data_IF_918791311446
#
_entry.id   IF_918791311446
#
_cell.length_a   1.000
_cell.length_b   1.000
_cell.length_c   1.000
_cell.angle_alpha   90.00
_cell.angle_beta   90.00
_cell.angle_gamma   90.00
#
_symmetry.space_group_name_H-M   'P 1'
#
loop_
_entity.id
_entity.type
_entity.pdbx_description
1 polymer ?
#
# COMPACT_ATOMS: atom_id res chain seq x y z
N UNK A 1 8.49 -29.09 13.25
CA UNK A 1 9.12 -27.55 13.80
C UNK A 1 8.71 -26.75 12.27
N UNK A 2 7.25 -26.52 12.52
CA UNK A 2 6.83 -25.81 11.20
C UNK A 2 6.28 -24.52 11.47
N UNK A 3 6.78 -23.16 11.00
CA UNK A 3 6.66 -22.17 11.24
C UNK A 3 5.74 -21.38 10.29
N UNK A 4 4.59 -20.98 10.33
CA UNK A 4 3.42 -19.96 9.53
C UNK A 4 4.10 -18.69 9.31
N UNK A 5 4.33 -18.31 8.62
CA UNK A 5 4.83 -16.62 8.46
C UNK A 5 3.48 -15.77 8.20
N UNK A 6 3.27 -14.67 8.59
CA UNK A 6 2.06 -13.96 8.58
C UNK A 6 2.54 -12.61 8.64
N UNK A 7 2.99 -11.50 7.85
CA UNK A 7 3.06 -10.45 7.69
C UNK A 7 4.85 -10.57 8.75
N UNK A 8 4.66 -9.96 9.90
CA UNK A 8 5.58 -9.97 11.12
C UNK A 8 5.21 -10.71 12.27
N UNK A 9 4.36 -11.82 11.74
CA UNK A 9 3.88 -12.50 12.68
C UNK A 9 4.28 -14.08 12.65
N UNK A 10 5.31 -14.20 13.25
CA UNK A 10 5.34 -15.68 13.29
C UNK A 10 4.95 -16.64 14.17
N UNK A 11 3.96 -17.56 13.36
CA UNK A 11 3.21 -18.65 13.93
C UNK A 11 3.90 -20.09 14.27
N UNK A 12 4.41 -20.63 15.47
CA UNK A 12 4.39 -21.64 15.34
C UNK A 12 3.27 -22.99 16.28
N UNK A 13 3.14 -23.92 14.97
CA UNK A 13 2.27 -25.03 15.99
C UNK A 13 3.22 -25.84 16.98
N UNK A 14 2.34 -25.95 17.97
CA UNK A 14 2.76 -26.83 19.08
C UNK A 14 1.86 -28.03 20.08
N UNK A 15 2.07 -28.91 20.31
CA UNK A 15 1.74 -30.09 20.22
C UNK A 15 1.68 -30.13 21.49
N UNK A 16 0.88 -29.99 23.21
CA UNK A 16 0.92 -29.84 24.26
C UNK A 16 0.61 -31.19 25.38
N UNK A 17 1.05 -32.28 25.69
CA UNK A 17 0.35 -32.85 25.94
C UNK A 17 0.53 -32.70 27.65
N UNK A 18 -0.98 -32.96 28.13
CA UNK A 18 -1.71 -32.45 29.63
C UNK A 18 -1.60 -34.14 30.26
N UNK A 19 -1.15 -34.52 30.86
CA UNK A 19 -0.60 -35.76 31.58
C UNK A 19 -1.99 -36.05 32.58
N UNK A 20 -2.57 -34.47 33.20
CA UNK A 20 -3.46 -34.61 34.31
C UNK A 20 -5.05 -34.52 33.66
N UNK A 21 -5.38 -34.64 31.97
CA UNK A 21 -6.32 -34.73 31.69
C UNK A 21 -6.69 -35.65 30.77
N UNK A 22 -5.10 -36.59 30.11
CA UNK A 22 -4.95 -38.29 29.39
C UNK A 22 -5.13 -36.93 27.82
N UNK A 23 -5.26 -35.58 27.45
CA UNK A 23 -5.22 -35.05 26.23
C UNK A 23 -4.35 -34.80 25.92
N UNK A 24 -4.06 -34.40 24.39
CA UNK A 24 -3.39 -33.68 23.32
C UNK A 24 -3.39 -32.58 23.15
N UNK A 25 -3.41 -31.18 23.53
CA UNK A 25 -3.80 -30.44 23.17
C UNK A 25 -3.15 -29.78 22.06
N UNK A 26 -3.89 -29.45 20.86
CA UNK A 26 -2.64 -28.48 19.66
C UNK A 26 -2.99 -27.12 19.72
N UNK A 27 -1.93 -26.54 19.70
CA UNK A 27 -1.91 -24.83 19.96
C UNK A 27 -1.24 -24.24 19.25
N UNK A 28 -1.51 -23.37 18.53
CA UNK A 28 -0.75 -22.04 18.05
C UNK A 28 -0.40 -20.75 18.78
N UNK A 29 1.30 -20.90 18.73
CA UNK A 29 1.43 -19.55 19.49
C UNK A 29 2.35 -18.47 18.49
N UNK A 30 1.56 -17.60 18.18
CA UNK A 30 1.86 -16.36 17.72
C UNK A 30 2.89 -15.34 18.53
N UNK A 31 4.07 -15.20 17.41
CA UNK A 31 5.00 -14.04 18.78
C UNK A 31 5.06 -12.94 17.31
N UNK A 32 5.16 -11.85 17.52
CA UNK A 32 5.68 -10.86 17.09
C UNK A 32 7.26 -11.20 16.84
N UNK A 33 7.78 -11.35 15.55
CA UNK A 33 9.11 -12.22 15.33
C UNK A 33 9.81 -10.62 15.60
N UNK A 34 11.13 -10.95 16.57
CA UNK A 34 11.74 -9.96 16.36
C UNK A 34 12.12 -9.07 14.91
N UNK A 35 11.54 -7.92 14.60
CA UNK A 35 11.92 -7.15 13.39
C UNK A 35 12.97 -7.55 13.02
N UNK A 36 13.40 -7.94 12.68
CA UNK A 36 14.76 -8.18 11.27
C UNK A 36 14.43 -6.50 11.06
N UNK A 37 15.14 -5.23 11.60
CA UNK A 37 15.43 -4.11 10.57
C UNK A 37 15.70 -3.92 9.59
N UNK A 38 14.98 -4.89 8.70
CA UNK A 38 14.93 -4.80 6.62
C UNK A 38 15.11 -3.18 6.88
N UNK A 39 16.63 -2.82 6.94
CA UNK A 39 16.20 -1.42 6.20
C UNK A 39 16.03 -1.52 4.85
N UNK A 40 14.31 -1.21 4.58
CA UNK A 40 13.93 -1.31 3.60
C UNK A 40 14.94 -0.38 2.42
N UNK A 41 15.44 -0.82 1.65
CA UNK A 41 15.94 -0.21 0.39
C UNK A 41 14.40 -0.11 0.21
N UNK A 42 14.51 1.56 0.32
CA UNK A 42 13.24 1.96 -0.47
C UNK A 42 13.14 1.77 -2.15
N UNK A 43 12.66 0.63 -2.21
CA UNK A 43 12.38 0.49 -3.91
C UNK A 43 11.27 1.37 -4.17
N UNK A 44 11.35 2.14 -4.79
CA UNK A 44 10.30 3.12 -5.26
C UNK A 44 9.22 2.24 -5.34
N UNK A 45 7.92 2.66 -5.18
CA UNK A 45 6.63 2.26 -4.74
C UNK A 45 6.39 1.57 -6.88
N UNK A 46 5.86 0.59 -7.07
CA UNK A 46 5.91 0.10 -8.43
C UNK A 46 4.40 0.51 -8.86
N UNK A 47 4.50 0.77 -10.32
CA UNK A 47 3.03 1.40 -10.86
C UNK A 47 1.82 0.87 -10.47
N UNK A 48 1.93 -0.35 -10.68
CA UNK A 48 0.82 -0.98 -10.09
C UNK A 48 -0.06 -1.11 -8.61
N UNK A 49 0.89 -1.58 -7.84
CA UNK A 49 0.91 -0.39 -6.68
C UNK A 49 0.41 0.82 -6.59
N UNK A 50 0.71 1.77 -7.03
CA UNK A 50 0.38 2.94 -6.97
C UNK A 50 -0.83 3.16 -7.55
N UNK A 51 -1.35 2.40 -8.60
CA UNK A 51 -2.99 2.23 -9.71
C UNK A 51 -3.70 1.54 -8.23
N UNK A 52 -3.38 0.37 -7.71
CA UNK A 52 -4.45 0.15 -6.67
C UNK A 52 -4.63 1.19 -5.75
N UNK A 53 -3.62 1.88 -5.50
CA UNK A 53 -3.86 2.82 -4.09
C UNK A 53 -5.11 3.72 -4.72
N UNK A 54 -4.70 4.40 -5.75
CA UNK A 54 -5.42 4.98 -6.56
C UNK A 54 -7.08 4.95 -6.43
N UNK A 55 -7.20 3.86 -7.31
CA UNK A 55 -8.84 2.89 -7.20
C UNK A 55 -9.12 2.85 -5.99
N UNK A 56 -8.98 2.80 -4.96
CA UNK A 56 -9.76 2.88 -3.84
C UNK A 56 -9.58 4.31 -2.76
N UNK A 57 -9.05 4.88 -3.21
CA UNK A 57 -8.83 6.02 -2.91
C UNK A 57 -10.17 7.43 -2.99
N UNK A 58 -9.78 8.84 -2.71
CA UNK A 58 -10.86 9.73 -3.16
C UNK A 58 -10.63 10.12 -4.67
N UNK A 59 -9.40 10.08 -5.12
CA UNK A 59 -9.32 10.60 -6.41
C UNK A 59 -10.74 10.35 -7.87
N UNK A 60 -10.94 8.33 -7.43
CA UNK A 60 -11.62 7.93 -8.40
C UNK A 60 -13.75 8.58 -8.10
N UNK A 61 -12.99 9.36 -6.63
CA UNK A 61 -14.73 10.01 -6.85
C UNK A 61 -15.47 10.97 -7.75
N UNK A 62 -14.00 11.74 -8.34
CA UNK A 62 -14.34 12.89 -8.98
C UNK A 62 -14.13 12.53 -10.68
N UNK A 63 -13.58 11.35 -10.69
CA UNK A 63 -12.80 10.98 -12.20
C UNK A 63 -12.49 9.68 -12.57
N UNK A 64 -12.57 8.98 -13.28
CA UNK A 64 -11.46 7.54 -13.58
C UNK A 64 -10.16 7.97 -14.01
N UNK A 65 -9.34 6.83 -13.46
CA UNK A 65 -7.86 6.92 -13.83
C UNK A 65 -7.70 6.69 -15.06
N UNK A 66 -6.49 7.83 -15.95
CA UNK A 66 -6.18 7.77 -17.15
C UNK A 66 -5.16 6.48 -17.54
N UNK A 67 -4.75 6.17 -18.58
CA UNK A 67 -3.50 5.19 -18.53
C UNK A 67 -2.27 5.99 -18.49
N UNK A 68 -2.22 7.28 -18.99
CA UNK A 68 -0.92 8.12 -18.55
C UNK A 68 -0.82 7.87 -17.06
N UNK A 69 0.72 7.53 -16.77
CA UNK A 69 0.82 8.02 -15.38
C UNK A 69 2.87 7.95 -15.60
N UNK A 70 3.05 8.70 -14.24
CA UNK A 70 4.54 8.91 -14.57
C UNK A 70 5.04 8.58 -12.63
N UNK A 71 6.46 8.30 -12.71
CA UNK A 71 6.87 8.61 -11.02
C UNK A 71 7.84 9.68 -11.57
N UNK A 72 7.65 10.39 -10.11
CA UNK A 72 8.34 11.82 -10.04
C UNK A 72 9.76 11.33 -8.90
N UNK A 73 10.76 10.94 -9.60
CA UNK A 73 11.52 10.70 -8.70
C UNK A 73 11.89 12.00 -7.69
N UNK A 74 12.30 13.12 -7.80
CA UNK A 74 12.48 14.09 -6.95
C UNK A 74 11.10 14.34 -5.50
N UNK A 75 10.15 14.56 -5.79
CA UNK A 75 8.84 14.03 -4.93
C UNK A 75 8.85 12.46 -4.46
N UNK A 76 9.34 11.70 -4.71
CA UNK A 76 8.92 10.30 -4.69
C UNK A 76 7.56 10.34 -4.70
N UNK A 77 7.23 10.49 -5.82
CA UNK A 77 5.17 10.33 -5.98
C UNK A 77 4.80 9.37 -7.56
N UNK A 78 4.15 8.65 -7.11
CA UNK A 78 3.47 8.50 -8.63
C UNK A 78 2.11 9.24 -8.76
N UNK A 79 1.96 9.60 -10.11
CA UNK A 79 1.03 10.73 -10.99
C UNK A 79 0.57 9.74 -12.24
N UNK A 80 -0.99 9.88 -11.50
CA UNK A 80 -2.07 9.29 -12.89
C UNK A 80 -3.08 10.32 -13.22
N UNK A 81 -2.55 9.96 -14.30
CA UNK A 81 -3.76 11.56 -14.88
C UNK A 81 -5.23 11.14 -14.58
N UNK A 82 -6.06 12.11 -14.20
CA UNK A 82 -7.62 11.77 -13.81
C UNK A 82 -8.43 12.36 -15.38
N UNK A 83 -9.71 12.07 -15.55
CA UNK A 83 -10.27 11.76 -16.48
C UNK A 83 -11.79 12.49 -15.68
N UNK A 84 -11.03 14.34 -15.82
CA UNK A 84 -12.46 15.21 -15.63
C UNK A 84 -11.87 16.66 -16.04
N UNK A 85 -12.79 17.04 -16.83
CA UNK A 85 -13.00 18.13 -17.07
C UNK A 85 -13.32 19.09 -16.25
N UNK A 86 -12.14 19.67 -16.31
CA UNK A 86 -11.82 21.28 -15.87
C UNK A 86 -11.08 22.59 -16.90
N UNK A 87 -11.53 23.53 -17.02
CA UNK A 87 -10.90 24.41 -18.20
C UNK A 87 -9.63 24.79 -17.54
N UNK A 88 -8.71 24.83 -18.26
CA UNK A 88 -7.22 25.19 -17.63
C UNK A 88 -6.64 24.11 -16.84
N UNK A 89 -7.21 23.10 -16.68
CA UNK A 89 -6.38 22.20 -15.83
C UNK A 89 -6.52 20.96 -16.54
N UNK A 90 -5.27 20.55 -15.79
CA UNK A 90 -5.16 19.29 -15.91
C UNK A 90 -4.80 18.12 -14.73
N UNK A 91 -5.58 17.30 -14.26
CA UNK A 91 -5.68 16.68 -12.96
C UNK A 91 -4.65 15.62 -12.77
N UNK A 92 -4.21 15.56 -11.72
CA UNK A 92 -3.70 14.06 -11.80
C UNK A 92 -4.05 13.44 -10.12
N UNK A 93 -4.04 12.26 -9.48
CA UNK A 93 -4.01 11.30 -8.59
C UNK A 93 -2.38 11.98 -8.19
N UNK A 94 -2.30 12.09 -7.36
CA UNK A 94 -1.14 11.94 -6.18
C UNK A 94 -0.57 10.67 -5.62
N UNK A 95 0.03 10.22 -5.26
CA UNK A 95 0.70 8.83 -4.78
C UNK A 95 1.89 9.14 -3.89
N UNK A 96 1.51 9.17 -2.53
CA UNK A 96 3.25 8.98 -2.11
C UNK A 96 3.61 7.73 -1.60
N UNK A 97 5.28 7.62 -0.98
CA UNK A 97 5.00 6.29 -0.54
C UNK A 97 4.68 5.81 0.69
N UNK A 98 4.33 6.71 1.38
CA UNK A 98 3.56 6.28 2.33
C UNK A 98 2.15 6.30 2.39
N UNK A 99 1.64 5.89 0.86
CA UNK A 99 0.16 5.46 0.46
C UNK A 99 -0.41 6.64 0.84
N UNK A 100 -0.42 7.99 1.35
CA UNK A 100 -1.38 8.96 0.77
C UNK A 100 -1.43 9.65 0.01
N UNK A 101 -2.62 9.71 -0.38
CA UNK A 101 -3.24 10.18 -2.02
C UNK A 101 -3.71 11.26 -1.79
N UNK A 102 -3.73 12.18 -3.20
CA UNK A 102 -4.11 13.52 -3.15
C UNK A 102 -4.32 13.94 -4.24
N UNK A 103 -5.34 15.00 -4.87
CA UNK A 103 -5.65 15.37 -6.84
C UNK A 103 -4.79 16.42 -6.66
N UNK A 104 -3.85 16.52 -7.60
CA UNK A 104 -3.40 17.87 -8.19
C UNK A 104 -3.47 17.90 -9.75
N UNK A 105 -4.39 19.57 -9.82
CA UNK A 105 -5.17 19.93 -10.72
C UNK A 105 -4.30 20.54 -11.88
N UNK A 106 -2.80 20.85 -11.16
CA UNK A 106 -2.01 21.24 -12.25
C UNK A 106 -2.57 22.13 -13.20
N UNK A 107 -3.20 23.39 -12.91
CA UNK A 107 -3.97 24.47 -13.55
C UNK A 107 -2.99 25.65 -13.95
N UNK A 108 -3.31 25.69 -15.08
CA UNK A 108 -2.77 26.92 -15.87
C UNK A 108 -3.96 27.92 -15.34
N UNK A 109 -2.97 29.30 -15.66
CA UNK A 109 -4.55 30.40 -15.74
C UNK A 109 -4.88 31.09 -16.69
N UNK A 110 -5.66 31.25 -17.43
CA UNK A 110 -6.14 31.71 -18.13
C UNK A 110 -6.50 33.23 -17.19
N UNK A 111 -4.77 33.88 -17.24
CA UNK A 111 -4.61 35.45 -17.11
C UNK A 111 -5.69 36.44 -18.17
N UNK A 112 -7.05 37.07 -17.29
CA UNK A 112 -7.78 37.71 -18.51
C UNK A 112 -7.12 38.55 -19.04
#
# INVERSE_FOLDING_TARGET
RTILKFNDIGCELYVRDDKRKGSTDMGILCTKLPGEVVDRELTPMSEKIARSIAETSECVNDGDLKENAFYNESSKTWWIDLDIDKPGCNPACVIYEDEKVEINWRCTGLIP
#
